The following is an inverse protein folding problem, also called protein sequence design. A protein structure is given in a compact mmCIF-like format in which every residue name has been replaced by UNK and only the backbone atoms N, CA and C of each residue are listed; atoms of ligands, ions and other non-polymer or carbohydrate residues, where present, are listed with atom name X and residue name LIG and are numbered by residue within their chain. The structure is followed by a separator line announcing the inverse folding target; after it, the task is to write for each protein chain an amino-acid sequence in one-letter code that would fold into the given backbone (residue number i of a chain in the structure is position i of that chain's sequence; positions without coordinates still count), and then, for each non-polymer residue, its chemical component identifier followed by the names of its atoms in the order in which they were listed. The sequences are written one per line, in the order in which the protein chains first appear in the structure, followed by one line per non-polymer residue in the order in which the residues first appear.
data_IF_561219992808
#
_entry.id   IF_561219992808
#
_cell.length_a   1.000
_cell.length_b   1.000
_cell.length_c   1.000
_cell.angle_alpha   90.00
_cell.angle_beta   90.00
_cell.angle_gamma   90.00
#
_symmetry.space_group_name_H-M   'P 1'
#
loop_
_entity.id
_entity.type
_entity.pdbx_description
1 polymer ?
#
# COMPACT_ATOMS: atom_id res chain seq x y z
N UNK A 1 -20.55 11.76 -16.10
CA UNK A 1 -20.06 12.28 -14.53
C UNK A 1 -21.11 13.33 -14.65
N UNK A 2 -21.87 14.06 -13.87
CA UNK A 2 -22.98 15.15 -14.01
C UNK A 2 -21.90 16.47 -13.76
N UNK A 3 -22.21 17.67 -14.14
CA UNK A 3 -22.00 18.58 -14.02
C UNK A 3 -22.04 19.71 -12.97
N UNK A 4 -23.38 19.35 -11.84
CA UNK A 4 -23.56 19.90 -10.72
C UNK A 4 -22.74 18.99 -9.86
N UNK A 5 -22.14 18.08 -9.80
CA UNK A 5 -20.98 17.33 -8.82
C UNK A 5 -19.77 17.76 -9.15
N UNK A 6 -19.59 18.27 -9.98
CA UNK A 6 -17.97 18.89 -10.58
C UNK A 6 -18.50 20.53 -9.59
N UNK A 7 -18.61 21.16 -10.15
CA UNK A 7 -19.26 22.62 -9.30
C UNK A 7 -19.07 22.71 -7.97
N UNK A 8 -19.70 21.28 -6.89
CA UNK A 8 -19.74 21.40 -5.95
C UNK A 8 -18.74 21.09 -5.15
N UNK A 9 -17.79 19.89 -6.17
CA UNK A 9 -16.17 20.01 -5.64
C UNK A 9 -15.56 20.90 -5.29
N UNK A 10 -15.70 21.94 -6.83
CA UNK A 10 -14.60 22.97 -6.65
C UNK A 10 -14.99 24.11 -5.85
N UNK A 11 -16.36 24.24 -5.41
CA UNK A 11 -16.98 25.42 -4.39
C UNK A 11 -16.06 24.48 -3.21
N UNK A 12 -16.34 23.41 -2.96
CA UNK A 12 -15.80 22.84 -1.01
C UNK A 12 -14.39 22.65 -1.03
N UNK A 13 -13.53 23.19 -1.95
CA UNK A 13 -11.76 22.72 -2.12
C UNK A 13 -11.32 24.11 -0.78
N UNK A 14 -11.76 25.59 -1.08
CA UNK A 14 -11.14 27.01 -0.40
C UNK A 14 -11.69 26.54 0.95
N UNK A 15 -12.76 26.00 1.19
CA UNK A 15 -13.29 25.73 2.96
C UNK A 15 -12.52 24.47 3.37
N UNK A 16 -12.50 23.58 2.65
CA UNK A 16 -11.15 22.39 2.98
C UNK A 16 -9.91 22.54 3.47
N UNK A 17 -9.59 23.54 2.37
CA UNK A 17 -8.07 24.17 2.77
C UNK A 17 -8.14 24.82 4.11
N UNK A 18 -8.85 25.68 4.15
CA UNK A 18 -9.05 26.54 5.43
C UNK A 18 -9.51 26.36 6.97
N UNK A 19 -10.50 24.79 6.59
CA UNK A 19 -10.78 24.50 8.02
C UNK A 19 -9.63 23.25 8.23
N UNK A 20 -9.23 22.63 7.82
CA UNK A 20 -8.03 21.83 7.78
C UNK A 20 -7.03 22.18 8.60
N UNK A 21 -7.31 21.78 10.21
CA UNK A 21 -6.76 21.56 11.46
C UNK A 21 -5.72 20.92 11.51
N UNK A 22 -4.33 21.43 12.05
CA UNK A 22 -3.09 20.91 11.94
C UNK A 22 -3.11 19.59 12.65
N UNK A 23 -4.20 19.64 13.50
CA UNK A 23 -4.32 18.39 14.19
C UNK A 23 -4.59 17.10 13.64
N UNK A 24 -5.74 17.46 12.23
CA UNK A 24 -5.53 16.48 11.56
C UNK A 24 -4.57 15.70 10.38
N UNK A 25 -3.50 16.57 10.09
CA UNK A 25 -2.42 16.47 9.50
C UNK A 25 -1.68 15.50 10.62
N UNK A 26 -1.43 16.09 11.73
CA UNK A 26 -0.37 15.17 12.76
C UNK A 26 -0.64 14.13 13.25
N UNK A 27 -2.40 14.22 13.50
CA UNK A 27 -3.15 12.28 13.63
C UNK A 27 -3.02 11.36 12.27
N UNK A 28 -2.82 12.20 11.07
CA UNK A 28 -2.93 11.22 9.80
C UNK A 28 -1.75 11.04 9.60
N UNK A 29 -0.05 11.60 9.66
CA UNK A 29 1.16 11.15 9.69
C UNK A 29 1.40 10.33 11.00
N UNK A 30 0.86 10.39 12.11
CA UNK A 30 1.24 9.41 13.58
C UNK A 30 0.77 8.19 12.88
N UNK A 31 -0.60 7.92 12.63
CA UNK A 31 -1.83 6.67 12.53
C UNK A 31 -0.54 6.13 11.10
N UNK A 32 -0.16 6.68 9.98
CA UNK A 32 0.67 6.59 8.88
C UNK A 32 2.17 5.95 9.16
N UNK A 33 2.97 6.97 10.33
CA UNK A 33 4.14 5.91 10.99
C UNK A 33 3.80 5.03 11.45
N UNK A 34 2.96 4.61 12.37
CA UNK A 34 2.79 3.68 13.60
C UNK A 34 2.70 2.40 12.74
N UNK A 35 1.53 2.67 11.51
CA UNK A 35 1.57 1.44 10.86
C UNK A 35 2.42 0.66 9.68
N UNK A 36 3.31 2.23 9.26
CA UNK A 36 4.17 1.27 8.45
C UNK A 36 5.64 0.67 9.58
N UNK A 37 6.14 1.32 10.56
CA UNK A 37 6.34 0.41 11.72
C UNK A 37 5.77 -0.49 11.96
N UNK A 38 4.94 -1.53 11.97
CA UNK A 38 4.40 -2.62 12.27
C UNK A 38 4.40 -3.06 11.15
N UNK A 39 4.05 -2.45 9.63
CA UNK A 39 4.27 -3.92 8.58
C UNK A 39 6.18 -4.01 8.44
N UNK A 40 6.50 -3.05 8.60
CA UNK A 40 8.01 -3.11 8.13
C UNK A 40 8.49 -4.61 9.37
N UNK A 41 8.26 -4.20 10.60
CA UNK A 41 8.24 -5.18 11.10
C UNK A 41 7.99 -6.46 11.04
N UNK A 42 6.18 -6.32 10.76
CA UNK A 42 5.69 -7.63 10.73
C UNK A 42 6.12 -8.62 9.33
N UNK A 43 6.47 -7.87 8.38
CA UNK A 43 7.21 -8.41 6.99
C UNK A 43 8.39 -9.06 7.38
N UNK A 44 9.25 -8.49 7.96
CA UNK A 44 10.97 -9.15 8.29
C UNK A 44 10.67 -10.13 9.03
N UNK A 45 9.45 -10.65 9.53
CA UNK A 45 9.68 -11.99 10.51
C UNK A 45 9.21 -12.88 9.63
N UNK A 46 8.90 -12.49 8.42
CA UNK A 46 8.40 -13.63 7.23
C UNK A 46 9.48 -14.08 6.01
N UNK A 47 10.19 -15.29 6.06
CA UNK A 47 11.60 -15.34 5.58
C UNK A 47 10.94 -15.33 3.98
N UNK A 48 9.97 -15.29 3.07
CA UNK A 48 10.26 -15.09 1.68
C UNK A 48 9.49 -14.12 1.42
N UNK A 49 9.08 -12.82 2.40
CA UNK A 49 9.63 -11.31 2.36
C UNK A 49 10.45 -10.31 2.28
N UNK A 50 10.49 -9.72 1.37
CA UNK A 50 11.80 -8.66 2.50
C UNK A 50 10.99 -6.94 1.74
N UNK A 51 11.29 -6.05 2.79
CA UNK A 51 10.95 -5.04 2.72
C UNK A 51 12.45 -4.20 2.88
N UNK A 52 13.09 -3.78 1.55
CA UNK A 52 14.56 -2.81 1.72
C UNK A 52 14.46 -1.84 2.03
N UNK A 53 13.81 -1.48 2.01
CA UNK A 53 13.33 0.60 2.76
C UNK A 53 11.89 0.29 3.10
N UNK A 54 12.24 1.24 4.55
CA UNK A 54 10.97 1.66 5.31
C UNK A 54 10.69 2.51 4.83
N UNK A 55 9.24 3.05 4.57
CA UNK A 55 8.17 3.98 3.85
C UNK A 55 8.16 4.57 4.49
N UNK A 56 9.08 6.31 4.00
CA UNK A 56 9.01 7.46 4.66
C UNK A 56 7.70 8.45 4.51
N UNK A 57 6.78 7.88 3.96
CA UNK A 57 5.48 8.69 3.37
C UNK A 57 4.79 7.68 2.51
N UNK A 58 3.78 8.67 2.09
CA UNK A 58 2.57 7.90 1.15
C UNK A 58 1.46 6.58 2.12
N UNK A 59 1.00 6.22 0.79
CA UNK A 59 -0.28 5.18 2.18
C UNK A 59 0.34 3.34 1.02
N UNK A 60 1.58 3.03 1.17
CA UNK A 60 1.98 2.30 0.85
C UNK A 60 3.68 1.68 0.77
N UNK A 61 3.55 0.51 0.71
CA UNK A 61 4.51 -0.27 1.43
C UNK A 61 5.06 -1.25 0.28
N UNK A 62 6.45 -1.27 -0.35
CA UNK A 62 7.26 -2.02 -1.23
C UNK A 62 7.49 -3.28 -0.67
N UNK A 63 7.51 -4.14 -0.77
CA UNK A 63 7.65 -5.89 -0.72
C UNK A 63 7.77 -6.81 -1.55
N UNK A 64 9.17 -7.07 -1.33
CA UNK A 64 9.63 -8.75 -2.05
C UNK A 64 9.37 -9.71 -1.91
N UNK A 65 8.63 -10.20 -3.21
CA UNK A 65 8.71 -11.96 -2.51
C UNK A 65 10.12 -12.54 -3.30
N UNK A 66 10.39 -13.64 -2.51
CA UNK A 66 11.30 -15.28 -2.59
C UNK A 66 10.44 -16.17 -3.24
N UNK A 67 9.74 -16.26 -4.71
CA UNK A 67 8.97 -17.38 -4.89
C UNK A 67 9.94 -18.56 -4.43
N UNK A 68 10.92 -18.60 -4.73
CA UNK A 68 11.83 -19.71 -4.63
C UNK A 68 11.95 -20.65 -3.21
N UNK A 69 11.38 -19.92 -2.14
CA UNK A 69 11.27 -20.01 -0.89
C UNK A 69 9.81 -21.01 -0.45
N UNK A 70 8.87 -20.11 -1.42
CA UNK A 70 7.80 -21.24 -1.12
C UNK A 70 7.59 -22.26 -2.13
N UNK A 71 6.71 -23.50 -1.87
CA UNK A 71 6.24 -24.21 -2.12
C UNK A 71 4.86 -24.76 -3.22
N UNK A 72 4.93 -24.86 -3.88
CA UNK A 72 3.77 -25.27 -5.02
C UNK A 72 3.19 -23.75 -5.27
N UNK A 73 4.45 -22.87 -5.55
CA UNK A 73 4.00 -21.35 -5.64
C UNK A 73 4.67 -21.42 -7.14
N UNK A 74 4.28 -21.13 -8.22
CA UNK A 74 5.19 -21.57 -9.67
C UNK A 74 5.89 -19.81 -9.97
N UNK A 75 4.70 -18.94 -10.04
CA UNK A 75 5.43 -17.59 -9.97
C UNK A 75 4.49 -16.33 -8.58
N UNK A 76 4.96 -15.31 -9.42
CA UNK A 76 4.53 -13.86 -8.52
C UNK A 76 3.17 -13.73 -8.81
N UNK A 77 2.26 -14.50 -10.05
CA UNK A 77 1.09 -13.98 -10.28
C UNK A 77 0.49 -15.25 -9.45
N UNK A 78 1.27 -16.54 -9.78
CA UNK A 78 0.24 -17.62 -9.13
C UNK A 78 0.17 -17.31 -7.69
N UNK A 79 1.40 -16.73 -6.75
CA UNK A 79 1.06 -16.56 -5.70
C UNK A 79 0.35 -14.96 -5.43
N UNK A 80 -0.28 -13.88 -6.20
CA UNK A 80 -1.25 -13.61 -5.94
C UNK A 80 -2.86 -14.26 -6.02
N UNK A 81 -2.91 -14.83 -7.16
CA UNK A 81 -4.18 -15.26 -6.99
C UNK A 81 -4.34 -16.56 -5.89
N UNK A 82 -3.26 -17.13 -5.56
CA UNK A 82 -3.73 -18.52 -4.17
C UNK A 82 -3.93 -17.16 -3.31
N UNK A 83 -3.46 -16.27 -2.91
CA UNK A 83 -3.39 -15.18 -1.80
C UNK A 83 -4.85 -14.93 -1.78
N UNK A 84 -5.16 -14.40 -2.78
CA UNK A 84 -6.82 -13.75 -3.04
C UNK A 84 -7.53 -14.75 -2.61
N UNK A 85 -7.35 -16.01 -3.02
CA UNK A 85 -8.11 -17.13 -2.78
C UNK A 85 -8.55 -17.85 -1.50
N UNK A 86 -7.00 -17.90 -1.31
CA UNK A 86 -7.03 -18.39 0.37
C UNK A 86 -7.07 -17.45 1.30
N UNK A 87 -6.84 -15.98 1.63
CA UNK A 87 -6.60 -15.16 2.59
C UNK A 87 -7.51 -14.08 2.61
N UNK A 88 -8.04 -13.75 1.26
CA UNK A 88 -9.11 -12.51 0.67
C UNK A 88 -8.30 -11.19 0.79
N UNK A 89 -7.10 -11.76 0.30
CA UNK A 89 -5.68 -10.54 0.28
C UNK A 89 -5.42 -10.11 -1.04
N UNK A 90 -5.93 -9.01 -1.28
CA UNK A 90 -5.45 -8.96 -2.92
C UNK A 90 -4.14 -7.80 -2.97
N UNK A 91 -3.36 -8.20 -3.76
CA UNK A 91 -1.84 -7.40 -3.64
C UNK A 91 -1.72 -6.57 -4.81
N UNK A 92 -1.28 -5.45 -5.43
CA UNK A 92 -1.45 -4.85 -6.44
C UNK A 92 -0.01 -4.73 -6.90
N UNK A 93 -0.03 -5.36 -8.17
CA UNK A 93 2.01 -5.77 -8.83
C UNK A 93 2.33 -4.37 -8.84
N UNK A 94 4.11 -4.26 -8.60
CA UNK A 94 4.83 -3.39 -9.21
C UNK A 94 4.95 -3.25 -10.61
N UNK A 95 4.99 -4.02 -11.59
CA UNK A 95 4.39 -2.89 -12.90
C UNK A 95 3.33 -2.44 -13.14
N UNK A 96 2.46 -2.34 -12.32
CA UNK A 96 1.03 -1.39 -12.46
C UNK A 96 1.61 -0.11 -12.25
N UNK A 97 2.47 0.08 -11.53
CA UNK A 97 3.16 1.45 -10.89
C UNK A 97 4.34 1.38 -11.97
N UNK A 98 4.43 1.41 -12.80
CA UNK A 98 5.86 1.92 -13.76
C UNK A 98 7.22 1.45 -13.20
N UNK A 99 7.44 0.96 -12.36
CA UNK A 99 8.45 0.84 -11.54
C UNK A 99 9.07 -0.58 -13.15
N UNK A 100 9.96 -0.48 -13.87
CA UNK A 100 10.55 -0.95 -14.76
C UNK A 100 11.85 -1.60 -14.36
N UNK A 101 11.93 -2.95 -14.31
CA UNK A 101 12.81 -3.80 -14.02
C UNK A 101 13.35 -3.63 -12.20
N UNK A 102 12.93 -4.39 -11.60
CA UNK A 102 13.96 -5.34 -11.05
C UNK A 102 12.63 -7.03 -10.71
N UNK A 103 13.73 -8.19 -10.70
CA UNK A 103 13.04 -9.73 -10.74
C UNK A 103 12.42 -9.78 -9.30
N UNK A 104 12.08 -8.55 -8.58
CA UNK A 104 11.39 -8.36 -7.48
C UNK A 104 9.81 -8.07 -7.76
N UNK A 105 9.15 -8.89 -7.55
CA UNK A 105 7.51 -8.92 -7.18
C UNK A 105 7.56 -7.79 -5.74
N UNK A 106 6.95 -7.12 -6.47
CA UNK A 106 7.32 -5.66 -5.94
C UNK A 106 5.19 -5.38 -5.46
N UNK A 107 4.68 -5.25 -3.62
CA UNK A 107 3.21 -5.50 -3.84
C UNK A 107 3.07 -4.05 -2.81
N UNK A 108 2.29 -3.11 -2.88
CA UNK A 108 1.46 -1.98 -2.22
C UNK A 108 0.63 -2.53 -1.51
N UNK A 109 1.18 -2.84 -0.53
CA UNK A 109 -0.13 -2.93 1.30
C UNK A 109 -0.67 -1.86 1.95
N UNK A 110 -1.64 -1.96 1.21
CA UNK A 110 -2.55 -0.50 2.25
C UNK A 110 -3.08 -0.60 3.32
N UNK A 111 -2.39 -0.23 4.27
CA UNK A 111 -2.98 -0.05 5.50
C UNK A 111 -4.78 0.38 5.68
N UNK A 112 -5.70 -0.37 6.22
CA UNK A 112 -6.73 -0.39 6.09
C UNK A 112 -6.87 0.31 7.75
N UNK A 113 -7.40 1.69 7.04
CA UNK A 113 -7.84 2.76 8.63
C UNK A 113 -9.31 1.83 8.80
N UNK A 114 -9.62 1.39 9.98
CA UNK A 114 -10.97 1.77 10.56
C UNK A 114 -11.29 2.60 11.50
#
# INVERSE_FOLDING_TARGET
MDSAKLEARVAAIPRILNDMKEVFFTRTLSILKNTSDICFRKIQEIPCLTCPEKPQGAMAIMVKLNVSLLKDISDNIDFYFKLAKEESVILLPGLTVGLKKLDSCNFCCRPIFS
#
